data_IF_874036987620
#
_entry.id   IF_874036987620
#
_cell.length_a   1.000
_cell.length_b   1.000
_cell.length_c   1.000
_cell.angle_alpha   90.00
_cell.angle_beta   90.00
_cell.angle_gamma   90.00
#
_symmetry.space_group_name_H-M   'P 1'
#
loop_
_entity.id
_entity.type
_entity.pdbx_description
1 polymer ?
#
# COMPACT_ATOMS: atom_id res chain seq x y z
N UNK A 1 3.19 43.02 -1.44
CA UNK A 1 3.93 41.86 -1.16
C UNK A 1 4.61 41.11 -0.65
N UNK A 2 4.98 42.09 0.66
CA UNK A 2 5.65 40.89 1.86
C UNK A 2 4.57 40.35 2.70
N UNK A 3 3.08 40.69 2.53
CA UNK A 3 2.18 40.05 2.99
C UNK A 3 1.79 39.09 2.58
N UNK A 4 1.98 39.54 1.01
CA UNK A 4 1.34 37.91 0.32
C UNK A 4 2.30 36.82 0.26
N UNK A 5 3.83 37.00 0.42
CA UNK A 5 4.13 36.35 0.78
C UNK A 5 4.62 35.23 1.95
N UNK A 6 4.08 36.12 3.25
CA UNK A 6 3.78 35.44 4.30
C UNK A 6 2.17 34.48 4.57
N UNK A 7 1.38 34.95 3.52
CA UNK A 7 0.40 34.18 3.35
C UNK A 7 0.55 32.69 2.87
N UNK A 8 0.96 33.02 1.75
CA UNK A 8 1.41 31.65 1.22
C UNK A 8 2.30 30.43 1.87
N UNK A 9 2.96 31.42 2.58
CA UNK A 9 4.10 30.71 3.53
C UNK A 9 2.85 30.04 4.99
N UNK A 10 2.06 30.46 5.35
CA UNK A 10 1.10 29.36 6.09
C UNK A 10 0.35 28.56 5.41
N UNK A 11 0.00 28.70 4.03
CA UNK A 11 -0.87 27.47 3.47
C UNK A 11 0.15 26.23 3.25
N UNK A 12 1.43 26.58 3.12
CA UNK A 12 2.15 25.49 2.82
C UNK A 12 2.64 24.66 4.40
N UNK A 13 2.67 24.74 5.22
CA UNK A 13 2.58 24.60 6.37
C UNK A 13 1.11 23.43 6.76
N UNK A 14 0.12 23.40 6.54
CA UNK A 14 -0.78 23.30 7.04
C UNK A 14 -1.33 21.77 6.16
N UNK A 15 -0.08 21.15 5.29
CA UNK A 15 -0.60 20.10 4.51
C UNK A 15 -0.02 18.85 5.18
N UNK A 16 1.04 19.40 6.13
CA UNK A 16 1.35 17.23 6.61
C UNK A 16 0.96 16.28 7.96
N UNK A 17 -0.38 17.04 7.75
CA UNK A 17 -0.87 15.85 8.86
C UNK A 17 -1.72 14.93 9.04
N UNK A 18 -2.28 14.92 7.25
CA UNK A 18 -3.40 13.56 6.71
C UNK A 18 -1.76 12.55 6.22
N UNK A 19 -0.34 12.96 6.02
CA UNK A 19 0.59 11.90 5.50
C UNK A 19 1.08 11.37 6.80
N UNK A 20 0.71 12.05 8.02
CA UNK A 20 2.02 11.11 9.41
C UNK A 20 0.81 10.05 9.64
N UNK A 21 -0.04 9.91 9.93
CA UNK A 21 -1.02 8.58 10.34
C UNK A 21 -1.37 7.85 9.50
N UNK A 22 -0.97 7.53 8.14
CA UNK A 22 -1.18 6.42 7.08
C UNK A 22 0.39 6.06 6.94
N UNK A 23 1.50 6.81 7.56
CA UNK A 23 2.99 5.99 7.53
C UNK A 23 2.68 5.34 9.00
N UNK A 24 2.13 6.33 9.99
CA UNK A 24 2.41 5.06 11.23
C UNK A 24 1.63 3.57 10.89
N UNK A 25 0.47 3.82 10.47
CA UNK A 25 -0.19 2.18 9.95
C UNK A 25 0.68 1.53 9.29
N UNK A 26 1.55 1.40 8.11
CA UNK A 26 1.98 1.23 7.59
C UNK A 26 3.26 0.25 8.40
N UNK A 27 3.95 0.98 8.73
CA UNK A 27 5.01 0.74 9.85
C UNK A 27 4.76 -0.26 10.98
N UNK A 28 3.29 0.06 11.69
CA UNK A 28 2.79 -0.66 12.44
C UNK A 28 2.26 -2.23 11.72
N UNK A 29 2.01 -2.21 10.52
CA UNK A 29 1.67 -3.41 9.97
C UNK A 29 3.08 -4.00 9.19
N UNK A 30 3.91 -3.42 9.09
CA UNK A 30 5.20 -3.95 8.56
C UNK A 30 6.41 -5.05 10.16
N UNK A 31 5.82 -4.13 11.38
CA UNK A 31 6.40 -5.73 12.39
C UNK A 31 4.94 -6.44 12.98
N UNK A 32 4.10 -6.26 12.56
CA UNK A 32 3.17 -7.42 12.60
C UNK A 32 3.26 -8.13 11.90
N UNK A 33 3.75 -8.17 10.55
CA UNK A 33 4.35 -8.81 9.32
C UNK A 33 5.17 -9.72 9.89
N UNK A 34 5.96 -9.70 10.36
CA UNK A 34 7.61 -10.67 10.89
C UNK A 34 7.12 -11.38 11.90
N UNK A 35 5.94 -11.52 12.41
CA UNK A 35 5.26 -12.45 13.70
C UNK A 35 4.54 -13.06 12.64
N UNK A 36 3.46 -13.08 11.95
CA UNK A 36 2.18 -13.37 11.58
C UNK A 36 2.71 -14.62 10.24
N UNK A 37 1.73 -15.68 10.61
CA UNK A 37 1.89 -16.45 9.33
C UNK A 37 0.83 -16.89 8.69
N UNK A 38 0.35 -17.57 7.46
CA UNK A 38 -0.81 -18.15 7.06
C UNK A 38 -2.10 -16.95 6.12
N UNK A 39 -3.04 -17.31 6.87
CA UNK A 39 -3.97 -16.25 5.78
C UNK A 39 -3.65 -14.77 6.63
N UNK A 40 -3.58 -14.63 7.79
CA UNK A 40 -3.40 -13.41 8.65
C UNK A 40 -2.42 -12.72 7.74
N UNK A 41 -1.22 -13.46 7.44
CA UNK A 41 -0.04 -12.99 6.54
C UNK A 41 -0.55 -12.12 5.52
N UNK A 42 -1.50 -12.91 4.59
CA UNK A 42 -2.22 -12.83 3.58
C UNK A 42 -2.83 -11.58 3.56
N UNK A 43 -3.52 -11.47 4.68
CA UNK A 43 -4.37 -10.41 4.64
C UNK A 43 -3.75 -8.68 5.31
N UNK A 44 -2.26 -8.91 6.14
CA UNK A 44 -1.75 -8.04 6.03
C UNK A 44 -1.07 -7.85 4.82
N UNK A 45 -0.56 -8.57 3.97
CA UNK A 45 0.57 -8.28 2.64
C UNK A 45 -0.89 -7.25 1.65
N UNK A 46 -1.88 -7.65 1.73
CA UNK A 46 -3.27 -7.17 1.36
C UNK A 46 -3.49 -5.57 1.64
N UNK A 47 -3.67 -5.31 3.20
CA UNK A 47 -3.72 -4.38 3.73
C UNK A 47 -2.18 -3.19 2.85
N UNK A 48 -0.90 -3.83 3.62
CA UNK A 48 0.09 -2.94 2.85
C UNK A 48 0.06 -2.48 1.65
N UNK A 49 -0.76 -3.72 0.70
CA UNK A 49 -0.65 -3.02 -1.04
C UNK A 49 -1.49 -1.91 -0.84
N UNK A 50 -2.69 -2.03 -0.32
CA UNK A 50 -3.86 -0.93 -0.46
C UNK A 50 -3.48 0.48 0.05
N UNK A 51 -2.71 0.62 1.15
CA UNK A 51 -1.62 1.55 1.79
C UNK A 51 -0.95 2.37 0.77
N UNK A 52 -0.37 1.60 0.37
CA UNK A 52 1.12 1.75 -0.87
C UNK A 52 0.59 2.81 -1.89
N UNK A 53 -0.73 2.36 -2.46
CA UNK A 53 -1.34 2.23 -3.59
C UNK A 53 -0.84 3.39 -4.78
N UNK A 54 -1.00 5.12 -3.80
CA UNK A 54 -1.11 5.72 -4.26
C UNK A 54 0.06 6.68 -4.58
N UNK A 55 1.07 6.49 -3.03
CA UNK A 55 2.21 7.37 -2.77
C UNK A 55 3.35 6.23 -3.35
N UNK A 56 3.47 4.95 -3.21
CA UNK A 56 4.63 3.95 -3.47
C UNK A 56 3.72 2.52 -4.29
N UNK A 57 3.39 2.76 -5.76
CA UNK A 57 2.82 1.90 -6.47
C UNK A 57 3.65 0.81 -6.77
N UNK A 58 5.02 0.90 -6.40
CA UNK A 58 5.71 -0.34 -6.79
C UNK A 58 5.79 -1.09 -5.59
N UNK A 59 5.69 -0.56 -4.07
CA UNK A 59 5.63 -1.12 -2.93
C UNK A 59 3.93 -2.27 -2.92
N UNK A 60 3.29 -1.39 -3.61
CA UNK A 60 2.15 -1.88 -3.14
C UNK A 60 1.94 -3.01 -4.65
N UNK A 61 2.79 -3.09 -5.84
CA UNK A 61 2.89 -4.46 -6.48
C UNK A 61 3.89 -5.17 -5.46
N UNK A 62 4.63 -4.73 -5.26
CA UNK A 62 5.82 -5.80 -4.64
C UNK A 62 4.53 -6.55 -2.96
N UNK A 63 3.71 -5.97 -2.44
CA UNK A 63 3.30 -6.42 -1.58
C UNK A 63 1.79 -7.57 -2.05
N UNK A 64 1.25 -7.01 -2.79
CA UNK A 64 -0.03 -7.79 -3.22
C UNK A 64 0.76 -9.10 -4.25
N UNK A 65 1.94 -8.97 -4.86
CA UNK A 65 2.44 -10.37 -5.21
C UNK A 65 2.80 -11.33 -4.27
N UNK A 66 3.60 -10.44 -2.95
CA UNK A 66 3.73 -11.51 -1.49
C UNK A 66 2.24 -12.43 -1.03
N UNK A 67 1.64 -11.22 -1.10
CA UNK A 67 0.34 -12.20 -1.18
C UNK A 67 -0.69 -13.06 -1.47
N UNK A 68 -0.67 -12.84 -3.20
CA UNK A 68 -0.80 -13.63 -4.16
C UNK A 68 0.27 -15.37 -3.82
N UNK A 69 1.38 -14.94 -4.11
CA UNK A 69 2.53 -16.44 -3.60
C UNK A 69 2.12 -17.16 -2.40
N UNK A 70 1.88 -16.19 -2.07
CA UNK A 70 1.73 -17.13 -0.20
C UNK A 70 0.16 -17.22 -0.18
N UNK A 71 -0.85 -16.68 -0.47
CA UNK A 71 -2.52 -17.28 -0.54
C UNK A 71 -2.52 -18.61 -1.87
N UNK A 72 -1.43 -18.87 -2.76
CA UNK A 72 -1.34 -20.17 -3.29
C UNK A 72 -0.76 -21.10 -2.55
N UNK A 73 0.13 -20.94 -1.96
CA UNK A 73 0.91 -21.52 -1.41
C UNK A 73 0.17 -22.43 -0.08
N UNK A 74 -0.27 -21.56 0.66
CA UNK A 74 -1.30 -21.96 1.71
C UNK A 74 -3.17 -22.84 1.24
N UNK A 75 -3.01 -22.34 -0.22
CA UNK A 75 -4.33 -22.89 -1.15
C UNK A 75 -5.68 -22.02 -0.21
N UNK A 76 -5.34 -21.07 0.10
CA UNK A 76 -6.42 -20.15 0.44
C UNK A 76 -6.99 -18.95 -0.69
N UNK A 77 -7.87 -19.67 -1.08
CA UNK A 77 -8.63 -18.83 -2.34
C UNK A 77 -9.22 -17.42 -2.34
N UNK A 78 -9.52 -17.09 -1.27
CA UNK A 78 -10.15 -15.83 -1.26
C UNK A 78 -9.37 -14.76 -1.08
N UNK A 79 -8.24 -15.49 -0.60
CA UNK A 79 -6.99 -14.40 -0.18
C UNK A 79 -6.23 -14.31 -1.58
N UNK A 80 -6.00 -15.36 -2.53
CA UNK A 80 -5.84 -15.52 -3.51
C UNK A 80 -6.60 -14.50 -4.87
N UNK A 81 -8.05 -14.70 -4.70
CA UNK A 81 -8.88 -13.67 -5.65
C UNK A 81 -8.15 -12.07 -5.31
N UNK A 82 -8.59 -11.62 -3.50
CA UNK A 82 -8.18 -10.30 -3.50
C UNK A 82 -6.48 -10.14 -4.08
N UNK A 83 -5.86 -10.91 -3.52
CA UNK A 83 -4.13 -10.39 -3.77
C UNK A 83 -3.97 -10.21 -5.68
N UNK A 84 -4.22 -11.17 -6.11
CA UNK A 84 -4.89 -10.53 -7.59
C UNK A 84 -5.54 -9.38 -7.69
N UNK A 85 -7.10 -9.05 -7.28
CA UNK A 85 -7.41 -7.65 -7.23
C UNK A 85 -6.47 -6.97 -7.09
N UNK A 86 -5.67 -6.58 -6.51
CA UNK A 86 -4.87 -5.90 -5.40
C UNK A 86 -3.30 -5.73 -6.48
N UNK A 87 -2.94 -6.51 -7.00
CA UNK A 87 -2.14 -6.41 -8.02
C UNK A 87 -2.42 -6.04 -9.36
N UNK A 88 -3.72 -6.17 -9.61
CA UNK A 88 -4.18 -5.46 -11.35
C UNK A 88 -4.10 -4.50 -10.75
N UNK A 89 -4.88 -3.89 -9.45
CA UNK A 89 -5.23 -2.28 -9.11
C UNK A 89 -3.25 -1.33 -8.91
N UNK A 90 -2.50 -2.46 -8.28
CA UNK A 90 -1.40 -1.64 -8.04
C UNK A 90 -0.58 -1.16 -9.10
N UNK A 91 -0.71 -2.51 -10.40
CA UNK A 91 -0.06 -1.98 -11.92
C UNK A 91 -0.47 -1.06 -12.60
N UNK A 92 -2.25 -1.08 -12.34
CA UNK A 92 -2.94 0.34 -13.34
C UNK A 92 -1.84 1.31 -12.36
N UNK A 93 -1.96 1.47 -11.32
CA UNK A 93 -0.76 2.67 -10.49
C UNK A 93 0.44 3.38 -10.68
N UNK A 94 0.91 2.42 -11.34
CA UNK A 94 2.26 2.08 -11.48
C UNK A 94 2.78 2.15 -12.92
N UNK A 95 1.67 2.53 -14.19
CA UNK A 95 1.80 2.20 -15.37
C UNK A 95 1.95 1.17 -15.96
N UNK A 96 2.21 -0.04 -15.39
CA UNK A 96 2.88 -1.42 -15.86
C UNK A 96 1.46 -1.70 -16.49
N UNK A 97 0.83 -1.54 -17.77
CA UNK A 97 -0.45 -2.28 -18.40
C UNK A 97 0.08 -3.89 -18.93
N UNK A 98 0.79 -3.83 -18.94
CA UNK A 98 1.30 -5.37 -19.66
C UNK A 98 1.30 -6.79 -18.63
N UNK A 99 1.61 -6.56 -17.46
CA UNK A 99 1.51 -7.35 -16.53
C UNK A 99 0.17 -8.01 -15.51
N UNK A 100 -0.78 -7.68 -16.29
CA UNK A 100 -2.19 -7.83 -15.55
C UNK A 100 -2.83 -9.98 -16.43
N UNK A 101 -1.71 -10.40 -16.48
CA UNK A 101 -1.55 -11.53 -17.10
C UNK A 101 -1.39 -13.09 -16.10
#
# INVERSE_FOLDING_TARGET
>A
MKKILLFIFICILSSSDIFADKQIKIDCLKNVLETVEGEEKVQILIKLSELNLLNFPAEAVKYAKQALNLAKLIKYETGELEALAKASVSNHYLGNYDRCQ
#
